data_IF_194298706442
#
_entry.id   IF_194298706442
#
_cell.length_a   1.000
_cell.length_b   1.000
_cell.length_c   1.000
_cell.angle_alpha   90.00
_cell.angle_beta   90.00
_cell.angle_gamma   90.00
#
_symmetry.space_group_name_H-M   'P 1'
#
loop_
_entity.id
_entity.type
_entity.pdbx_description
1 polymer ?
#
# COMPACT_ATOMS: atom_id res chain seq x y z
N UNK A 1 -27.62 -23.06 2.87
CA UNK A 1 -26.44 -22.37 3.42
C UNK A 1 -25.34 -21.90 2.49
N UNK A 2 -25.19 -20.53 2.62
CA UNK A 2 -24.16 -20.42 1.60
C UNK A 2 -22.87 -20.66 2.24
N UNK A 3 -21.99 -20.84 1.89
CA UNK A 3 -20.91 -21.29 2.30
C UNK A 3 -19.66 -20.01 2.30
N UNK A 4 -19.23 -19.39 3.62
CA UNK A 4 -18.62 -18.06 3.45
C UNK A 4 -17.54 -18.32 2.47
N UNK A 5 -17.25 -17.29 1.83
CA UNK A 5 -15.77 -17.54 1.01
C UNK A 5 -14.16 -17.54 1.58
N UNK A 6 -13.79 -18.08 1.62
CA UNK A 6 -12.25 -18.19 1.55
C UNK A 6 -11.62 -17.38 1.39
N UNK A 7 -11.18 -16.32 2.59
CA UNK A 7 -9.64 -15.26 1.90
C UNK A 7 -8.51 -15.66 2.43
N UNK A 8 -7.74 -14.88 2.09
CA UNK A 8 -6.41 -14.50 2.13
C UNK A 8 -6.44 -13.58 3.24
N UNK A 9 -5.25 -13.30 3.67
CA UNK A 9 -4.79 -12.03 4.41
C UNK A 9 -3.00 -12.22 4.05
N UNK A 10 -2.55 -11.06 3.36
CA UNK A 10 -1.15 -10.63 3.23
C UNK A 10 -0.99 -9.42 4.78
N UNK A 11 0.09 -9.92 5.23
CA UNK A 11 1.11 -8.75 6.46
C UNK A 11 2.70 -8.95 6.04
N UNK A 12 2.77 -8.06 6.00
CA UNK A 12 4.32 -7.47 5.64
C UNK A 12 5.16 -6.09 6.52
N UNK A 13 6.08 -6.59 7.52
CA UNK A 13 6.31 -5.54 7.59
C UNK A 13 7.68 -4.99 7.82
N UNK A 14 8.16 -3.71 7.92
CA UNK A 14 9.49 -3.32 7.28
C UNK A 14 9.75 -2.55 7.96
N UNK A 15 10.91 -1.88 8.72
CA UNK A 15 11.76 -1.26 9.97
C UNK A 15 12.36 -0.03 8.91
N UNK A 16 11.90 1.33 8.50
CA UNK A 16 12.42 1.77 7.76
C UNK A 16 12.55 3.11 8.36
N UNK A 17 14.38 3.54 8.28
CA UNK A 17 15.00 4.27 8.77
C UNK A 17 14.87 5.74 8.25
N UNK A 18 13.42 6.36 8.82
CA UNK A 18 13.26 7.44 8.50
C UNK A 18 11.89 7.66 10.15
N UNK A 19 11.54 8.77 10.26
CA UNK A 19 10.25 9.32 10.92
C UNK A 19 8.47 9.05 9.91
N UNK A 20 8.14 8.77 11.05
CA UNK A 20 6.57 8.16 10.97
C UNK A 20 6.07 8.98 9.76
N UNK A 21 6.32 10.31 10.22
CA UNK A 21 5.67 11.08 9.17
C UNK A 21 5.93 11.34 7.77
N UNK A 22 7.25 10.76 7.63
CA UNK A 22 8.01 11.61 6.19
C UNK A 22 7.95 9.26 5.40
N UNK A 23 7.63 8.50 6.44
CA UNK A 23 7.20 7.31 5.76
C UNK A 23 5.41 7.31 5.21
N UNK A 24 4.90 8.05 5.61
CA UNK A 24 3.26 8.48 5.84
C UNK A 24 3.34 8.93 4.55
N UNK A 25 4.42 10.32 4.18
CA UNK A 25 3.85 11.48 3.56
C UNK A 25 4.57 10.48 2.40
N UNK A 26 5.94 9.61 2.55
CA UNK A 26 6.21 9.39 0.93
C UNK A 26 5.48 8.00 0.29
N UNK A 27 4.33 7.05 0.96
CA UNK A 27 3.93 6.28 0.42
C UNK A 27 2.86 6.92 -0.39
N UNK A 28 2.40 8.24 0.06
CA UNK A 28 0.85 8.48 -0.51
C UNK A 28 1.94 9.39 -1.65
N UNK A 29 3.04 9.51 -1.81
CA UNK A 29 4.04 10.14 -2.87
C UNK A 29 4.15 9.63 -4.00
N UNK A 30 3.52 10.27 -5.39
CA UNK A 30 4.17 8.74 -6.57
C UNK A 30 5.37 9.71 -7.23
N UNK A 31 5.90 10.31 -6.31
CA UNK A 31 7.34 10.45 -7.19
C UNK A 31 8.45 9.56 -6.52
N UNK A 32 8.06 8.59 -5.55
CA UNK A 32 9.05 7.82 -4.39
C UNK A 32 8.69 6.41 -4.75
N UNK A 33 9.99 5.98 -5.43
CA UNK A 33 9.54 4.30 -6.21
C UNK A 33 9.20 3.49 -4.62
N UNK A 34 8.65 2.48 -5.04
CA UNK A 34 8.15 1.44 -4.22
C UNK A 34 6.83 1.80 -3.88
N UNK A 35 6.03 2.18 -4.02
CA UNK A 35 4.76 2.67 -3.79
C UNK A 35 3.94 2.24 -5.10
N UNK A 36 2.51 1.79 -5.25
CA UNK A 36 1.48 1.92 -6.60
C UNK A 36 1.32 2.60 -7.07
N UNK A 37 1.57 4.03 -6.85
CA UNK A 37 1.14 5.16 -7.86
C UNK A 37 2.83 5.68 -8.43
N UNK A 38 3.74 5.68 -7.99
CA UNK A 38 4.94 5.76 -8.88
C UNK A 38 5.20 4.67 -9.95
N UNK A 39 4.36 3.00 -9.72
CA UNK A 39 4.95 2.27 -10.32
C UNK A 39 3.87 1.93 -11.51
N UNK A 40 2.92 2.99 -11.73
CA UNK A 40 1.68 2.95 -12.28
C UNK A 40 1.76 3.61 -13.80
N UNK A 41 1.16 3.17 -14.91
CA UNK A 41 1.21 3.30 -15.84
C UNK A 41 0.41 4.63 -15.96
N UNK A 42 -0.63 4.69 -15.16
CA UNK A 42 -1.67 5.91 -14.49
C UNK A 42 -1.94 5.56 -13.70
N UNK A 43 -2.28 6.79 -13.20
CA UNK A 43 -2.85 7.11 -11.84
C UNK A 43 -3.54 7.86 -11.64
N UNK A 44 -5.04 7.95 -10.62
CA UNK A 44 -5.61 9.17 -9.92
C UNK A 44 -5.51 8.48 -8.29
N UNK A 45 -5.09 10.05 -7.73
CA UNK A 45 -4.80 9.24 -6.50
C UNK A 45 -5.36 10.94 -5.66
N UNK A 46 -6.45 10.74 -5.19
CA UNK A 46 -6.48 11.98 -3.95
C UNK A 46 -6.86 11.45 -2.18
N UNK A 47 -5.63 11.54 -1.60
CA UNK A 47 -5.37 10.66 -0.44
C UNK A 47 -6.22 11.34 0.72
N UNK A 48 -7.39 11.64 0.34
CA UNK A 48 -8.17 11.66 1.96
C UNK A 48 -9.41 11.36 2.10
N UNK A 49 -9.81 10.73 3.09
CA UNK A 49 -11.38 9.90 3.72
C UNK A 49 -12.14 10.10 2.81
N UNK A 50 -12.99 9.25 1.82
CA UNK A 50 -13.77 9.19 0.97
C UNK A 50 -13.21 9.79 -0.47
N UNK A 51 -12.15 10.34 -0.48
CA UNK A 51 -10.85 9.84 -1.88
C UNK A 51 -10.43 9.05 -2.66
N UNK A 52 -10.57 8.93 -4.19
CA UNK A 52 -10.84 7.93 -4.54
C UNK A 52 -9.60 7.88 -5.29
N UNK A 53 -9.10 6.34 -5.46
CA UNK A 53 -7.71 5.85 -6.48
C UNK A 53 -7.85 5.26 -7.14
N UNK A 54 -7.32 5.56 -8.50
CA UNK A 54 -6.97 4.63 -9.88
C UNK A 54 -5.75 4.68 -10.37
N UNK A 55 -5.02 2.98 -10.36
CA UNK A 55 -3.59 2.87 -11.06
C UNK A 55 -4.12 1.60 -12.09
N UNK A 56 -3.14 2.08 -13.53
CA UNK A 56 -2.81 0.62 -13.53
C UNK A 56 -1.83 0.31 -14.16
N UNK A 57 -1.36 -1.14 -14.44
CA UNK A 57 0.15 -1.40 -14.42
C UNK A 57 -0.10 -2.94 -15.38
N UNK A 58 0.60 -3.04 -16.14
CA UNK A 58 0.39 -4.51 -17.31
C UNK A 58 -0.85 -4.61 -18.01
N UNK A 59 -1.56 -4.00 -17.99
CA UNK A 59 -2.77 -4.26 -18.32
C UNK A 59 -4.03 -4.83 -16.96
N UNK A 60 -3.78 -4.13 -16.01
CA UNK A 60 -4.59 -4.60 -14.96
C UNK A 60 -5.00 -3.05 -13.54
N UNK A 61 -6.15 -3.13 -14.02
CA UNK A 61 -7.07 -1.89 -13.38
C UNK A 61 -6.88 -2.11 -11.75
N UNK A 62 -6.62 -1.11 -10.89
CA UNK A 62 -6.57 -1.22 -9.84
C UNK A 62 -7.33 -0.10 -8.89
N UNK A 63 -8.82 -0.07 -8.05
CA UNK A 63 -9.02 0.82 -7.75
C UNK A 63 -9.76 0.85 -6.21
N UNK A 64 -10.19 1.97 -5.97
CA UNK A 64 -10.95 1.59 -4.49
C UNK A 64 -10.95 3.61 -3.84
N UNK A 65 -11.22 3.25 -2.79
CA UNK A 65 -11.41 4.24 -1.72
C UNK A 65 -10.72 4.50 -0.57
N UNK A 66 -10.08 5.73 0.27
CA UNK A 66 -9.56 6.07 1.15
C UNK A 66 -10.66 5.95 2.11
N UNK A 67 -10.61 5.08 3.26
CA UNK A 67 -11.66 5.08 4.12
C UNK A 67 -11.12 5.77 5.56
N UNK A 68 -9.64 5.90 6.03
CA UNK A 68 -9.45 6.35 6.89
C UNK A 68 -7.33 6.81 6.15
N UNK A 69 -7.45 7.94 6.55
CA UNK A 69 -6.01 9.09 6.22
C UNK A 69 -5.46 9.44 7.86
N UNK A 70 -5.08 9.15 8.72
CA UNK A 70 -4.75 9.76 10.16
C UNK A 70 -2.91 9.96 9.92
N UNK A 71 -2.77 10.86 9.43
CA UNK A 71 -0.77 11.14 9.71
C UNK A 71 -0.42 11.09 10.99
N UNK A 72 0.81 10.84 11.56
CA UNK A 72 1.24 9.95 10.34
C UNK A 72 1.23 8.40 10.88
N UNK A 73 -0.13 7.94 11.35
CA UNK A 73 -0.18 6.58 11.92
C UNK A 73 -0.76 5.60 11.12
N UNK A 74 -1.28 6.02 10.29
CA UNK A 74 -2.09 5.08 9.67
C UNK A 74 -3.17 5.69 8.55
N UNK A 75 -3.08 4.87 7.77
CA UNK A 75 -3.93 4.78 6.12
C UNK A 75 -4.58 3.44 5.95
N UNK A 76 -5.55 3.56 5.25
CA UNK A 76 -6.88 2.41 5.11
C UNK A 76 -7.28 2.99 4.04
N UNK A 77 -7.05 1.57 2.77
CA UNK A 77 -8.17 1.87 1.75
C UNK A 77 -9.12 0.38 1.30
N UNK A 78 -9.92 0.75 -0.07
CA UNK A 78 -10.60 -0.46 -0.45
C UNK A 78 -9.54 -0.76 -1.52
N UNK A 79 -9.78 -2.13 -1.83
CA UNK A 79 -9.13 -2.40 -2.95
C UNK A 79 -9.62 -3.43 -4.06
N UNK A 80 -9.62 -3.28 -5.28
CA UNK A 80 -10.59 -4.14 -6.06
C UNK A 80 -9.66 -4.23 -7.48
N UNK A 81 -9.59 -5.32 -7.56
CA UNK A 81 -9.04 -5.59 -9.23
C UNK A 81 -9.39 -6.64 -9.79
N UNK A 82 -8.97 -7.04 -11.15
CA UNK A 82 -9.32 -8.60 -11.27
C UNK A 82 -8.66 -9.65 -10.71
N UNK A 83 -8.08 -9.16 -10.05
CA UNK A 83 -6.63 -10.42 -9.34
C UNK A 83 -8.01 -10.41 -7.94
N UNK A 84 -8.65 -9.51 -7.23
CA UNK A 84 -9.65 -10.10 -6.46
C UNK A 84 -11.12 -10.44 -6.73
N UNK A 85 -11.35 -11.02 -8.12
CA UNK A 85 -12.37 -11.09 -8.68
C UNK A 85 -13.38 -10.21 -8.80
N UNK A 86 -13.35 -8.90 -9.09
CA UNK A 86 -13.79 -7.68 -8.62
C UNK A 86 -14.76 -7.49 -7.25
N UNK A 87 -13.72 -8.07 -6.46
CA UNK A 87 -14.36 -7.95 -5.38
C UNK A 87 -13.65 -6.98 -4.49
N UNK A 88 -14.55 -6.67 -3.37
CA UNK A 88 -13.52 -5.41 -2.27
C UNK A 88 -12.92 -5.75 -1.11
N UNK A 89 -11.69 -5.74 -1.27
CA UNK A 89 -10.67 -6.15 -0.07
C UNK A 89 -10.58 -5.02 0.43
N UNK A 90 -9.28 -5.44 1.55
CA UNK A 90 -8.86 -3.80 2.35
C UNK A 90 -8.11 -4.01 2.60
N UNK A 91 -6.97 -2.59 2.57
CA UNK A 91 -5.21 -2.47 2.74
C UNK A 91 -5.25 -1.62 3.78
N UNK A 92 -4.29 -1.79 4.89
CA UNK A 92 -4.49 -1.32 5.88
C UNK A 92 -2.91 -0.65 6.12
N UNK A 93 -2.33 0.50 6.46
CA UNK A 93 -1.32 0.45 6.32
C UNK A 93 -1.03 1.33 8.54
N UNK A 94 0.28 1.04 8.78
CA UNK A 94 0.59 1.48 9.90
C UNK A 94 1.80 1.75 10.20
N UNK A 95 2.00 3.00 10.85
CA UNK A 95 3.66 3.43 11.06
C UNK A 95 3.50 3.35 12.13
N UNK A 96 4.31 2.92 12.94
CA UNK A 96 5.03 2.99 14.35
C UNK A 96 6.02 3.49 14.88
N UNK A 97 6.30 4.74 15.26
CA UNK A 97 7.85 5.04 15.49
C UNK A 97 8.33 3.89 16.98
N UNK A 98 9.54 3.91 16.53
CA UNK A 98 10.72 2.90 17.51
C UNK A 98 11.70 3.71 17.20
N UNK A 99 11.81 4.51 18.16
CA UNK A 99 13.23 5.18 18.74
C UNK A 99 13.27 6.06 17.05
N UNK A 100 14.19 6.09 16.52
CA UNK A 100 14.40 7.42 15.08
C UNK A 100 13.30 6.22 14.18
N UNK A 101 13.84 5.28 13.66
CA UNK A 101 12.91 4.36 12.98
C UNK A 101 11.36 4.56 13.00
N UNK A 102 10.88 4.11 12.11
CA UNK A 102 9.09 3.44 11.84
C UNK A 102 9.14 1.99 11.33
N UNK A 103 8.34 1.36 12.65
CA UNK A 103 7.89 -0.20 11.87
C UNK A 103 6.58 0.46 10.98
N UNK A 104 6.71 0.20 9.57
CA UNK A 104 5.38 -0.02 8.57
C UNK A 104 5.13 -1.62 8.35
N UNK A 105 3.60 -1.60 8.78
CA UNK A 105 3.07 -2.74 9.03
C UNK A 105 2.02 -2.37 7.60
N UNK A 106 1.66 -3.36 6.60
CA UNK A 106 1.00 -3.64 5.86
C UNK A 106 0.06 -4.92 5.65
N UNK A 107 -1.44 -4.88 6.26
CA UNK A 107 -2.26 -5.70 5.89
C UNK A 107 -3.17 -5.93 4.97
N UNK A 108 -3.49 -6.52 3.93
CA UNK A 108 -4.09 -6.36 3.04
C UNK A 108 -4.81 -7.42 3.35
N UNK A 109 -6.27 -7.41 3.65
CA UNK A 109 -7.16 -8.77 3.94
C UNK A 109 -8.31 -8.57 3.26
N UNK A 110 -9.20 -9.87 2.96
CA UNK A 110 -10.50 -9.76 2.14
C UNK A 110 -10.15 -10.52 0.70
N UNK A 111 -8.72 -10.88 0.42
CA UNK A 111 -8.40 -11.41 -0.50
C UNK A 111 -9.38 -12.41 -1.11
N UNK A 112 -9.82 -12.57 -2.43
CA UNK A 112 -9.91 -14.45 -2.86
C UNK A 112 -9.01 -15.26 -2.75
N UNK A 113 -9.01 -17.06 -1.99
CA UNK A 113 -8.29 -17.32 -1.88
C UNK A 113 -8.55 -18.38 -3.22
N UNK A 114 -7.02 -17.72 -4.13
CA UNK A 114 -6.98 -17.81 -5.67
C UNK A 114 -5.59 -17.48 -5.92
N UNK A 115 -5.08 -18.85 -6.87
CA UNK A 115 -3.80 -18.52 -7.57
C UNK A 115 -3.26 -16.87 -7.95
N UNK A 116 -4.97 -15.99 -8.20
CA UNK A 116 -3.95 -14.36 -8.35
C UNK A 116 -3.98 -14.07 -7.36
N UNK A 117 -4.90 -14.40 -6.25
CA UNK A 117 -4.96 -13.57 -4.69
C UNK A 117 -3.61 -14.20 -4.02
N UNK A 118 -3.16 -15.36 -4.31
CA UNK A 118 -2.07 -15.38 -3.53
C UNK A 118 -0.98 -14.84 -4.08
N UNK A 119 -0.72 -14.00 -5.39
CA UNK A 119 0.32 -13.49 -5.95
C UNK A 119 0.18 -12.01 -5.44
N UNK A 120 -0.57 -11.64 -4.73
CA UNK A 120 -0.79 -10.15 -3.92
C UNK A 120 0.52 -10.09 -2.91
N UNK A 121 0.99 -11.26 -2.35
CA UNK A 121 1.92 -10.95 -1.15
C UNK A 121 3.41 -10.96 -1.99
N UNK A 122 3.41 -11.59 -2.80
CA UNK A 122 4.72 -11.41 -4.01
C UNK A 122 4.93 -10.31 -4.41
N UNK A 123 3.59 -9.29 -5.00
CA UNK A 123 3.23 -7.52 -4.92
C UNK A 123 4.09 -6.86 -4.21
N UNK A 124 3.20 -7.20 -2.60
CA UNK A 124 3.58 -5.85 -2.34
C UNK A 124 5.03 -6.58 -1.47
N UNK A 125 5.47 -7.30 -1.42
CA UNK A 125 6.80 -7.78 -1.08
C UNK A 125 7.79 -6.85 -1.90
N UNK A 126 7.45 -6.90 -3.11
CA UNK A 126 8.00 -6.37 -4.37
C UNK A 126 7.91 -5.04 -3.57
N UNK A 127 6.93 -4.29 -3.64
CA UNK A 127 6.56 -2.91 -3.52
C UNK A 127 7.71 -2.28 -2.37
N UNK A 128 7.80 -3.32 -1.11
CA UNK A 128 8.28 -3.02 0.01
C UNK A 128 9.63 -3.70 0.09
N UNK A 129 10.33 -4.28 -0.54
CA UNK A 129 12.01 -3.74 -0.81
C UNK A 129 12.32 -3.14 -1.18
N UNK A 130 11.30 -2.18 -2.17
CA UNK A 130 12.46 -1.04 -2.88
C UNK A 130 12.11 0.14 -2.52
N UNK A 131 10.62 0.26 -1.02
CA UNK A 131 10.54 2.15 -0.35
C UNK A 131 11.30 2.44 0.27
N UNK A 132 11.27 1.22 1.33
CA UNK A 132 12.38 2.11 2.17
C UNK A 132 13.84 2.64 1.85
N UNK A 133 14.35 2.02 1.04
CA UNK A 133 15.60 2.40 0.32
C UNK A 133 15.67 3.79 -0.37
N UNK A 134 14.57 3.48 -1.48
CA UNK A 134 14.03 4.74 -2.06
C UNK A 134 13.90 5.88 -1.12
N UNK A 135 13.29 5.95 -0.13
CA UNK A 135 12.92 7.22 1.03
C UNK A 135 14.05 7.42 1.36
N UNK A 136 14.95 6.76 1.71
CA UNK A 136 15.93 7.16 2.62
C UNK A 136 17.02 7.91 1.31
N UNK A 137 16.97 7.19 0.05
CA UNK A 137 17.36 8.46 -1.33
C UNK A 137 17.14 9.04 -0.56
N UNK A 138 15.86 9.38 -0.89
CA UNK A 138 14.90 10.63 -1.50
C UNK A 138 15.23 12.07 -0.27
N UNK A 139 15.53 11.39 0.95
CA UNK A 139 15.77 11.99 2.10
C UNK A 139 17.22 13.06 1.91
N UNK A 140 17.92 12.08 1.90
CA UNK A 140 19.45 12.33 1.23
C UNK A 140 19.63 13.24 0.17
N UNK A 141 19.20 13.40 -0.66
CA UNK A 141 19.19 14.14 -1.95
C UNK A 141 18.51 15.48 -1.26
N UNK A 142 17.71 15.84 -0.64
CA UNK A 142 16.58 17.08 0.22
C UNK A 142 17.87 17.56 1.18
N UNK A 143 18.69 16.74 2.07
CA UNK A 143 19.91 16.96 3.26
C UNK A 143 21.02 17.74 2.62
N UNK A 144 21.36 17.40 1.21
CA UNK A 144 22.47 17.95 0.50
C UNK A 144 22.07 18.73 -0.36
#
# INVERSE_FOLDING_TARGET
MKDAKKTLEVKIERTIPAAAGEVFDGWLNPKVPGNPWNAAEKFILDPKVDGLFFWTLNNTSHYGRFTEVERPARIQYTWVSPKTLGEESLVTLTFQKKGEDTLMTLVHSGIPDTDAGRGHEKGWNYFLDIFPGQLEMARERRSS
#
